data_IF_668913383170
#
_entry.id   IF_668913383170
#
_cell.length_a   1.000
_cell.length_b   1.000
_cell.length_c   1.000
_cell.angle_alpha   90.00
_cell.angle_beta   90.00
_cell.angle_gamma   90.00
#
_symmetry.space_group_name_H-M   'P 1'
#
loop_
_entity.id
_entity.type
_entity.pdbx_description
1 polymer ?
#
# COMPACT_ATOMS: atom_id res chain seq x y z
N UNK A 1 0.73 -29.14 16.72
CA UNK A 1 0.43 -28.11 15.76
C UNK A 1 -0.57 -27.27 15.97
N UNK A 2 0.30 -25.91 16.01
CA UNK A 2 -0.51 -24.74 16.38
C UNK A 2 -1.15 -24.09 15.15
N UNK A 3 -2.79 -23.55 15.20
CA UNK A 3 -3.25 -22.84 14.15
C UNK A 3 -2.91 -21.69 13.93
N UNK A 4 -2.83 -21.40 13.01
CA UNK A 4 -2.51 -20.22 12.09
C UNK A 4 -3.25 -19.41 11.99
N UNK A 5 -4.01 -18.68 12.99
CA UNK A 5 -4.96 -17.55 12.47
C UNK A 5 -4.34 -16.62 11.42
N UNK A 6 -5.12 -16.12 10.32
CA UNK A 6 -4.82 -15.10 8.81
C UNK A 6 -5.98 -14.65 8.77
N UNK A 7 -6.05 -12.85 9.10
CA UNK A 7 -6.83 -12.31 8.91
C UNK A 7 -7.04 -11.56 7.65
N UNK A 8 -8.27 -11.55 6.73
CA UNK A 8 -7.93 -11.28 5.67
C UNK A 8 -9.24 -10.42 5.29
N UNK A 9 -8.88 -9.27 4.10
CA UNK A 9 -10.08 -8.19 3.90
C UNK A 9 -9.54 -7.91 2.45
N UNK A 10 -10.70 -7.45 1.86
CA UNK A 10 -10.89 -7.47 0.38
C UNK A 10 -11.22 -5.93 0.13
N UNK A 11 -10.97 -5.08 -1.12
CA UNK A 11 -11.44 -4.44 -1.63
C UNK A 11 -11.69 -4.79 -2.99
N UNK A 12 -12.47 -4.11 -4.09
CA UNK A 12 -13.27 -3.30 -5.04
C UNK A 12 -12.13 -2.45 -6.03
N UNK A 13 -11.87 -2.73 -7.12
CA UNK A 13 -11.33 -2.14 -7.43
C UNK A 13 -11.17 -1.64 -8.93
N UNK A 14 -12.31 -0.45 -9.15
CA UNK A 14 -12.47 -0.33 -10.28
C UNK A 14 -12.09 0.62 -11.23
N UNK A 15 -11.69 0.88 -12.34
CA UNK A 15 -10.97 1.85 -13.32
C UNK A 15 -11.72 1.90 -14.61
N UNK A 16 -11.30 2.98 -15.31
CA UNK A 16 -12.01 3.00 -16.53
C UNK A 16 -10.91 3.77 -17.83
N UNK A 17 -11.07 3.33 -18.74
CA UNK A 17 -11.18 1.82 -19.25
C UNK A 17 -11.10 1.21 -19.05
N UNK A 18 -11.79 -0.28 -18.26
CA UNK A 18 -11.29 -1.54 -17.76
C UNK A 18 -11.08 -2.49 -18.45
N UNK A 19 -9.61 -3.36 -18.61
CA UNK A 19 -9.40 -4.31 -18.94
C UNK A 19 -8.44 -5.03 -18.29
N UNK A 20 -8.77 -6.36 -17.74
CA UNK A 20 -7.64 -7.30 -17.10
C UNK A 20 -6.28 -6.61 -17.48
N UNK A 21 -5.78 -6.59 -18.34
CA UNK A 21 -4.57 -6.00 -18.93
C UNK A 21 -3.99 -4.53 -18.51
N UNK A 22 -5.25 -3.67 -17.87
CA UNK A 22 -5.00 -2.56 -18.19
C UNK A 22 -4.17 -2.32 -16.07
N UNK A 23 -5.27 -3.22 -15.94
CA UNK A 23 -5.26 -3.48 -13.62
C UNK A 23 -4.12 -3.98 -13.67
N UNK A 24 -3.34 -5.16 -14.72
CA UNK A 24 -2.08 -5.40 -14.45
C UNK A 24 -0.75 -4.72 -14.48
N UNK A 25 -0.88 -4.17 -15.70
CA UNK A 25 -0.27 -3.08 -16.15
C UNK A 25 0.17 -1.43 -14.80
N UNK A 26 -1.55 -1.61 -14.59
CA UNK A 26 -1.80 -0.25 -13.46
C UNK A 26 -0.67 -0.74 -12.20
N UNK A 27 -0.97 -1.75 -11.68
CA UNK A 27 0.02 -2.75 -10.39
C UNK A 27 1.39 -2.70 -10.96
N UNK A 28 1.75 -2.96 -12.09
CA UNK A 28 3.12 -2.96 -12.17
C UNK A 28 3.97 -1.55 -12.33
N UNK A 29 2.79 -0.78 -12.89
CA UNK A 29 3.51 0.47 -12.94
C UNK A 29 3.59 1.39 -11.37
N UNK A 30 2.91 1.03 -10.51
CA UNK A 30 2.82 1.52 -9.64
C UNK A 30 4.00 1.14 -8.73
N UNK A 31 4.16 -0.21 -8.76
CA UNK A 31 5.48 -0.80 -8.51
C UNK A 31 6.65 -0.25 -9.01
N UNK A 32 6.91 -0.47 -10.26
CA UNK A 32 8.47 0.14 -10.71
C UNK A 32 8.04 1.62 -10.77
N UNK A 33 7.60 2.25 -10.19
CA UNK A 33 7.64 3.84 -9.88
C UNK A 33 7.99 3.73 -8.18
N UNK A 34 7.96 2.78 -7.81
CA UNK A 34 8.27 2.61 -6.23
C UNK A 34 7.39 4.23 -5.52
N UNK A 35 6.24 4.24 -5.94
CA UNK A 35 5.11 4.96 -5.16
C UNK A 35 5.52 4.75 -3.37
N UNK A 36 5.92 6.03 -2.52
CA UNK A 36 5.19 5.64 -1.37
C UNK A 36 4.39 6.76 -0.93
N UNK A 37 3.53 6.29 -0.38
CA UNK A 37 2.12 7.22 0.02
C UNK A 37 1.27 7.15 1.35
N UNK A 38 0.84 8.49 2.07
CA UNK A 38 0.51 8.34 3.44
C UNK A 38 -0.68 7.80 2.90
N UNK A 39 -1.07 6.58 4.05
CA UNK A 39 -2.48 6.91 4.34
C UNK A 39 -2.97 6.68 5.68
N UNK A 40 -2.04 7.15 6.72
CA UNK A 40 -2.23 8.36 7.98
C UNK A 40 -1.20 8.98 8.38
N UNK A 41 -1.29 10.25 8.97
CA UNK A 41 0.15 11.11 9.12
C UNK A 41 1.35 10.83 8.79
N UNK A 42 2.08 10.17 9.71
CA UNK A 42 3.19 10.15 9.12
C UNK A 42 3.40 8.43 9.02
N UNK A 43 2.09 7.79 8.91
CA UNK A 43 2.02 6.51 8.26
C UNK A 43 2.04 6.34 6.57
N UNK A 44 3.07 5.78 6.19
CA UNK A 44 3.41 5.27 4.45
C UNK A 44 3.50 4.12 4.26
N UNK A 45 2.94 3.56 3.20
CA UNK A 45 2.89 2.66 2.49
C UNK A 45 3.33 2.41 1.09
N UNK A 46 3.54 1.61 0.44
CA UNK A 46 3.76 0.78 -0.66
C UNK A 46 3.85 -0.43 -1.35
N UNK A 47 3.89 -0.41 -2.55
CA UNK A 47 3.95 -2.07 -3.22
C UNK A 47 5.09 -2.15 -3.01
N UNK A 48 5.49 -3.65 -2.40
CA UNK A 48 7.17 -3.98 -2.23
C UNK A 48 7.10 -5.22 -3.33
N UNK A 49 7.98 -6.36 -3.07
CA UNK A 49 7.65 -7.41 -3.83
C UNK A 49 6.18 -7.27 -4.35
N UNK A 50 6.24 -7.99 -5.48
CA UNK A 50 5.10 -8.24 -6.55
C UNK A 50 5.45 -9.25 -7.41
N UNK A 51 4.74 -10.82 -7.67
CA UNK A 51 4.77 -11.28 -9.00
C UNK A 51 4.30 -10.16 -10.19
N UNK A 52 5.20 -10.85 -11.32
CA UNK A 52 5.43 -10.14 -12.62
C UNK A 52 4.33 -11.25 -13.61
N UNK A 53 3.47 -10.89 -14.26
CA UNK A 53 2.76 -11.89 -15.19
C UNK A 53 3.41 -11.73 -16.56
N UNK A 54 3.84 -12.71 -17.41
CA UNK A 54 4.79 -12.97 -18.31
C UNK A 54 4.06 -11.87 -19.80
N UNK A 55 4.86 -11.30 -20.51
CA UNK A 55 4.10 -10.75 -21.82
C UNK A 55 3.01 -11.22 -22.85
N UNK A 56 3.56 -12.83 -22.96
CA UNK A 56 2.69 -14.17 -23.73
C UNK A 56 1.79 -15.09 -22.87
N UNK A 57 1.10 -14.52 -21.35
CA UNK A 57 0.63 -14.83 -20.47
C UNK A 57 -0.85 -14.43 -21.07
N UNK A 58 -1.56 -14.91 -21.22
CA UNK A 58 -3.60 -14.67 -21.23
C UNK A 58 -3.66 -14.09 -19.74
N UNK A 59 -4.56 -13.22 -19.36
CA UNK A 59 -5.31 -12.50 -18.46
C UNK A 59 -6.31 -13.74 -17.84
N UNK A 60 -7.32 -14.51 -17.20
CA UNK A 60 -7.95 -15.48 -17.14
C UNK A 60 -8.66 -14.96 -15.47
N UNK A 61 -9.77 -15.59 -15.22
CA UNK A 61 -10.72 -15.80 -14.22
C UNK A 61 -9.51 -16.13 -13.15
N UNK A 62 -8.58 -17.33 -13.29
CA UNK A 62 -7.31 -17.34 -12.42
C UNK A 62 -6.02 -16.84 -12.39
N UNK A 63 -6.09 -15.87 -13.31
CA UNK A 63 -4.79 -15.02 -12.78
C UNK A 63 -4.78 -14.12 -11.73
N UNK A 64 -3.16 -13.98 -11.03
CA UNK A 64 -3.01 -13.46 -9.86
C UNK A 64 -2.10 -12.75 -9.57
N UNK A 65 -2.12 -11.78 -9.25
CA UNK A 65 -0.66 -11.07 -8.83
C UNK A 65 -0.83 -11.01 -7.34
N UNK A 66 0.24 -11.32 -6.73
CA UNK A 66 0.60 -11.70 -5.40
C UNK A 66 1.66 -10.75 -5.58
N UNK A 67 2.05 -10.17 -4.14
CA UNK A 67 2.94 -9.45 -3.89
C UNK A 67 2.41 -9.05 -2.00
N UNK A 68 3.29 -7.95 -1.80
CA UNK A 68 3.81 -7.48 -0.47
C UNK A 68 3.52 -6.16 -0.14
N UNK A 69 2.32 -5.64 0.32
CA UNK A 69 2.10 -3.88 1.04
C UNK A 69 2.98 -3.87 1.76
N UNK A 70 4.49 -2.93 1.74
CA UNK A 70 4.73 -2.27 3.34
C UNK A 70 4.44 -1.01 3.51
N UNK A 71 4.48 -1.53 5.09
CA UNK A 71 4.18 0.06 6.23
C UNK A 71 5.48 0.48 6.50
N UNK A 72 5.70 1.67 6.53
CA UNK A 72 6.65 2.07 7.50
C UNK A 72 6.24 3.64 7.78
N UNK A 73 7.00 4.16 8.99
CA UNK A 73 7.10 5.83 9.07
C UNK A 73 7.97 6.52 8.07
N UNK A 74 7.23 7.54 8.20
CA UNK A 74 7.98 8.66 6.72
C UNK A 74 8.21 10.12 7.57
N UNK A 75 9.07 10.96 8.30
CA UNK A 75 9.39 11.54 8.71
C UNK A 75 10.34 12.56 8.15
N UNK A 76 10.54 13.59 8.17
CA UNK A 76 11.80 14.63 8.18
C UNK A 76 12.73 14.52 9.39
N UNK A 77 13.84 13.94 9.84
CA UNK A 77 14.66 13.78 10.58
C UNK A 77 15.27 15.35 11.01
N UNK A 78 14.57 16.62 10.60
CA UNK A 78 15.41 17.62 10.75
C UNK A 78 13.86 18.75 11.62
N UNK A 79 12.78 17.65 11.44
CA UNK A 79 11.53 18.13 12.76
C UNK A 79 12.38 18.66 13.92
N UNK A 80 11.54 19.23 14.68
CA UNK A 80 11.50 19.13 16.27
C UNK A 80 11.53 17.85 17.13
N UNK A 81 12.16 17.60 17.67
CA UNK A 81 12.31 16.72 18.26
C UNK A 81 11.53 16.84 19.69
N UNK A 82 11.12 15.44 20.64
CA UNK A 82 10.88 15.94 21.75
C UNK A 82 11.99 15.14 22.82
N UNK A 83 12.22 15.93 23.89
CA UNK A 83 13.63 15.01 24.49
C UNK A 83 12.84 14.82 25.87
N UNK A 84 12.05 13.52 26.01
CA UNK A 84 11.30 13.35 27.13
C UNK A 84 11.93 12.92 28.52
N UNK A 85 13.34 13.07 28.66
CA UNK A 85 14.05 14.05 30.28
C UNK A 85 13.57 15.21 30.34
N UNK A 86 13.81 15.90 29.59
CA UNK A 86 13.90 17.53 29.89
C UNK A 86 12.46 17.69 29.55
N UNK A 87 11.60 17.08 28.72
CA UNK A 87 9.85 17.51 28.80
C UNK A 87 9.57 18.23 28.02
N UNK A 88 10.77 18.77 26.58
CA UNK A 88 10.70 20.03 26.17
C UNK A 88 11.51 19.92 24.46
N UNK A 89 11.31 20.69 23.93
CA UNK A 89 12.30 20.41 22.04
C UNK A 89 13.78 19.92 22.46
N UNK A 90 14.45 19.17 21.67
CA UNK A 90 15.93 18.57 22.13
C UNK A 90 16.28 19.44 21.49
N UNK A 91 17.93 19.80 22.16
CA UNK A 91 18.64 20.56 21.72
C UNK A 91 19.73 20.15 20.51
N UNK A 92 20.26 21.09 20.02
CA UNK A 92 21.62 20.47 18.82
C UNK A 92 22.47 19.57 19.52
N UNK A 93 23.03 19.76 20.62
CA UNK A 93 23.41 18.70 21.35
C UNK A 93 23.02 17.64 21.72
N UNK A 94 21.47 17.67 21.65
CA UNK A 94 20.62 15.54 21.92
C UNK A 94 20.77 15.30 20.65
N UNK A 95 21.00 16.17 19.47
CA UNK A 95 20.51 15.43 17.99
C UNK A 95 22.29 14.76 17.40
N UNK A 96 22.81 15.41 17.81
CA UNK A 96 24.40 14.73 17.62
C UNK A 96 24.72 13.22 17.77
N UNK A 97 23.78 12.94 18.48
CA UNK A 97 23.79 11.52 18.94
C UNK A 97 23.17 10.88 17.55
N UNK A 98 22.02 11.34 17.31
CA UNK A 98 20.25 11.21 16.19
C UNK A 98 21.22 10.76 14.83
N UNK A 99 21.83 9.46 14.27
CA UNK A 99 22.07 9.40 13.05
C UNK A 99 21.12 8.02 12.59
N UNK A 100 20.04 8.81 11.73
CA UNK A 100 19.41 8.54 10.86
C UNK A 100 19.81 7.89 9.22
N UNK A 101 20.24 7.11 9.04
CA UNK A 101 20.60 6.35 7.11
C UNK A 101 19.33 7.34 6.09
N UNK A 102 19.64 7.44 5.21
CA UNK A 102 18.56 8.70 5.06
C UNK A 102 18.12 7.28 4.05
N UNK A 103 18.28 6.08 3.84
CA UNK A 103 17.73 5.47 2.89
C UNK A 103 16.83 4.11 3.81
N UNK A 104 17.05 4.80 5.39
CA UNK A 104 16.43 3.76 6.54
C UNK A 104 15.23 4.31 6.96
N UNK A 105 13.80 3.21 7.14
CA UNK A 105 12.54 4.01 7.53
C UNK A 105 12.68 3.00 8.78
N UNK A 106 12.16 3.71 10.02
CA UNK A 106 11.54 2.71 11.13
C UNK A 106 9.87 2.29 10.91
N UNK A 107 9.82 1.67 12.04
CA UNK A 107 8.16 0.71 11.43
C UNK A 107 7.71 0.14 10.51
N UNK A 108 8.57 -0.32 9.88
CA UNK A 108 8.95 -1.53 8.66
C UNK A 108 7.53 -2.85 8.97
N UNK A 109 6.55 -3.08 8.39
CA UNK A 109 6.06 -4.36 8.81
C UNK A 109 5.75 -4.53 6.72
N UNK A 110 5.69 -6.10 6.29
CA UNK A 110 5.17 -6.25 5.10
C UNK A 110 3.77 -7.13 5.64
N UNK A 111 2.64 -6.78 4.38
CA UNK A 111 1.30 -7.43 4.31
C UNK A 111 1.25 -8.05 2.90
N UNK A 112 1.04 -9.52 3.04
CA UNK A 112 0.66 -10.05 1.77
C UNK A 112 -0.70 -9.67 0.95
N UNK A 113 -0.32 -9.83 -0.23
CA UNK A 113 -1.53 -9.63 -0.87
C UNK A 113 -2.05 -10.46 -2.33
N UNK A 114 -3.13 -10.64 -2.63
CA UNK A 114 -3.64 -11.22 -4.05
C UNK A 114 -4.64 -10.23 -4.72
N UNK A 115 -3.86 -10.29 -5.81
CA UNK A 115 -4.98 -9.25 -6.66
C UNK A 115 -5.41 -10.12 -8.21
N UNK A 116 -6.43 -10.20 -8.18
CA UNK A 116 -7.38 -10.99 -9.29
C UNK A 116 -7.60 -9.74 -10.12
N UNK A 117 -6.79 -9.38 -11.26
CA UNK A 117 -6.82 -8.51 -12.62
C UNK A 117 -8.74 -8.60 -13.20
N UNK A 118 -8.88 -9.74 -13.27
CA UNK A 118 -10.24 -10.26 -13.93
C UNK A 118 -11.23 -9.67 -13.29
N UNK A 119 -11.11 -10.18 -11.98
CA UNK A 119 -12.67 -9.65 -11.05
C UNK A 119 -12.45 -8.82 -10.31
N UNK A 120 -11.50 -7.79 -10.44
CA UNK A 120 -11.19 -6.34 -10.10
C UNK A 120 -11.20 -6.22 -8.53
N UNK A 121 -10.26 -7.55 -7.81
CA UNK A 121 -10.22 -7.93 -6.47
C UNK A 121 -9.59 -8.25 -6.01
N UNK A 122 -8.88 -6.97 -5.18
CA UNK A 122 -7.76 -6.89 -4.14
C UNK A 122 -8.00 -7.64 -3.06
N UNK A 123 -7.26 -8.93 -2.59
CA UNK A 123 -7.09 -9.11 -1.01
C UNK A 123 -6.16 -9.17 -0.24
N UNK A 124 -6.01 -8.94 1.07
CA UNK A 124 -4.87 -8.66 1.36
C UNK A 124 -4.83 -8.69 2.74
N UNK A 125 -3.49 -9.18 3.75
CA UNK A 125 -3.57 -9.16 4.86
C UNK A 125 -3.90 -8.31 6.26
N UNK A 126 -4.63 -8.46 7.07
CA UNK A 126 -4.86 -7.12 8.06
C UNK A 126 -3.90 -7.44 9.24
N UNK A 127 -3.40 -8.27 9.13
CA UNK A 127 -2.39 -8.82 10.74
C UNK A 127 -1.39 -9.51 10.24
N UNK A 128 -0.30 -9.43 9.98
CA UNK A 128 0.94 -9.98 10.16
C UNK A 128 1.15 -11.45 11.56
N UNK A 129 1.98 -11.98 11.14
CA UNK A 129 2.29 -13.13 12.15
C UNK A 129 3.16 -12.43 13.63
N UNK A 130 4.01 -11.20 13.26
CA UNK A 130 4.71 -10.72 14.22
C UNK A 130 3.17 -9.71 14.86
N UNK A 131 1.80 -9.85 14.14
CA UNK A 131 0.94 -9.31 15.15
C UNK A 131 1.03 -7.58 14.90
N UNK A 132 1.37 -7.11 13.47
CA UNK A 132 1.39 -5.63 13.25
C UNK A 132 -0.11 -5.67 12.48
N UNK A 133 -0.32 -4.58 12.74
CA UNK A 133 -2.00 -4.43 11.85
C UNK A 133 -1.56 -3.32 10.68
N UNK A 134 -2.57 -3.90 10.15
CA UNK A 134 -2.90 -2.41 8.45
C UNK A 134 -4.50 -2.90 8.51
N UNK A 135 -4.96 -1.90 8.76
CA UNK A 135 -6.96 -2.08 9.13
C UNK A 135 -7.40 -1.90 7.53
N UNK A 136 -7.98 -2.03 7.55
CA UNK A 136 -9.41 -2.09 5.38
C UNK A 136 -9.48 -0.98 5.55
N UNK A 137 -9.52 -0.12 6.40
CA UNK A 137 -9.82 1.41 5.71
C UNK A 137 -8.13 1.81 5.64
N UNK A 138 -7.30 1.66 6.39
CA UNK A 138 -6.10 2.45 5.97
C UNK A 138 -5.75 1.63 4.52
N UNK A 139 -5.85 0.50 4.58
CA UNK A 139 -5.09 -0.42 3.23
C UNK A 139 -6.08 0.71 1.89
N UNK A 140 -7.18 0.83 2.43
CA UNK A 140 -7.99 1.36 1.38
C UNK A 140 -7.59 2.88 1.09
N UNK A 141 -7.28 3.25 2.02
CA UNK A 141 -6.56 5.05 1.79
C UNK A 141 -5.21 4.92 0.84
N UNK A 142 -4.72 4.01 1.53
CA UNK A 142 -3.26 3.56 0.83
C UNK A 142 -3.42 3.58 -0.94
N UNK A 143 -4.02 2.59 -1.08
CA UNK A 143 -4.41 1.96 -2.28
C UNK A 143 -5.04 3.21 -3.36
N UNK A 144 -5.84 3.93 -2.73
CA UNK A 144 -6.35 4.86 -3.76
C UNK A 144 -5.41 5.71 -3.51
N UNK A 145 -4.27 5.90 -2.98
CA UNK A 145 -3.24 7.60 -3.32
C UNK A 145 -2.44 6.97 -3.83
N UNK A 146 -1.86 5.23 -4.12
CA UNK A 146 -0.82 4.62 -4.93
C UNK A 146 -1.57 4.96 -6.26
N UNK A 147 -2.57 4.42 -6.51
CA UNK A 147 -3.09 4.33 -7.81
C UNK A 147 -3.69 5.19 -8.33
N UNK A 148 -3.72 6.54 -7.70
CA UNK A 148 -4.63 8.40 -8.04
C UNK A 148 -3.50 8.83 -7.63
N UNK A 149 -2.09 8.70 -8.24
CA UNK A 149 -0.85 9.39 -8.19
C UNK A 149 -1.15 10.03 -9.72
N UNK A 150 -0.78 11.05 -9.77
CA UNK A 150 -1.01 12.44 -10.91
C UNK A 150 -0.37 11.39 -11.88
N UNK A 151 0.89 10.90 -12.30
CA UNK A 151 1.78 10.64 -12.98
C UNK A 151 0.77 9.22 -13.90
N UNK A 152 -0.16 8.66 -12.54
CA UNK A 152 -1.03 7.21 -13.31
C UNK A 152 -2.00 7.97 -13.69
N UNK A 153 -2.47 8.69 -13.16
CA UNK A 153 -4.11 9.55 -13.56
C UNK A 153 -3.82 10.18 -15.27
N UNK A 154 -2.34 10.81 -15.28
CA UNK A 154 -1.78 11.28 -16.62
C UNK A 154 -1.63 10.35 -18.03
N UNK A 155 -1.48 9.19 -17.26
CA UNK A 155 -1.02 7.93 -18.11
C UNK A 155 -2.36 7.33 -18.59
N UNK A 156 -3.22 6.72 -17.65
CA UNK A 156 -4.22 5.97 -18.00
C UNK A 156 -5.98 6.46 -18.44
N UNK A 157 -5.92 8.48 -17.80
CA UNK A 157 -6.70 9.12 -18.48
C UNK A 157 -6.44 10.14 -18.55
N UNK A 158 -5.21 10.75 -19.16
CA UNK A 158 -4.83 11.89 -20.53
C UNK A 158 -5.08 13.04 -19.35
N UNK A 159 -4.86 13.22 -18.09
CA UNK A 159 -4.97 14.21 -17.08
C UNK A 159 -5.50 14.18 -16.18
N UNK A 160 -5.24 15.26 -15.33
CA UNK A 160 -6.02 15.52 -14.20
C UNK A 160 -7.31 15.91 -14.21
N UNK A 161 -8.26 14.62 -13.97
CA UNK A 161 -9.69 14.80 -13.95
C UNK A 161 -9.78 15.11 -12.64
N UNK A 162 -11.28 15.87 -12.13
CA UNK A 162 -11.45 16.20 -10.98
C UNK A 162 -11.65 14.55 -10.52
N UNK A 163 -11.51 14.14 -8.88
CA UNK A 163 -11.05 12.94 -8.18
C UNK A 163 -12.44 12.29 -8.38
N UNK A 164 -13.68 12.81 -8.78
CA UNK A 164 -15.06 12.36 -8.69
C UNK A 164 -15.58 11.40 -10.02
N UNK A 165 -14.91 10.83 -10.98
CA UNK A 165 -15.12 10.27 -11.76
C UNK A 165 -14.39 8.87 -11.72
N UNK A 166 -13.41 8.03 -10.63
CA UNK A 166 -13.02 7.23 -11.04
C UNK A 166 -13.25 6.20 -10.06
N UNK A 167 -14.61 6.68 -9.35
CA UNK A 167 -14.92 5.15 -8.38
C UNK A 167 -16.22 5.38 -7.49
N UNK A 168 -17.10 4.58 -8.20
CA UNK A 168 -18.96 4.76 -7.39
C UNK A 168 -18.35 3.90 -5.60
N UNK A 169 -17.86 3.25 -5.81
CA UNK A 169 -17.48 2.43 -4.22
C UNK A 169 -16.73 1.66 -4.35
N UNK A 170 -15.45 1.77 -3.35
CA UNK A 170 -14.82 1.07 -2.52
C UNK A 170 -15.39 0.30 -1.00
N UNK A 171 -16.24 -0.42 -1.70
CA UNK A 171 -16.84 -1.46 -0.65
C UNK A 171 -15.45 -2.91 0.03
N UNK A 172 -16.09 -2.85 1.39
CA UNK A 172 -15.05 -3.71 1.96
C UNK A 172 -16.15 -4.96 2.43
N UNK A 173 -15.55 -6.06 2.04
CA UNK A 173 -16.01 -7.07 2.70
C UNK A 173 -15.12 -8.06 3.65
N UNK A 174 -15.85 -8.08 5.06
CA UNK A 174 -14.70 -8.50 5.89
C UNK A 174 -15.34 -9.87 6.22
N UNK A 175 -14.24 -10.76 6.04
CA UNK A 175 -14.21 -12.18 5.88
C UNK A 175 -13.05 -12.91 6.89
N UNK A 176 -13.53 -13.06 8.05
CA UNK A 176 -12.45 -14.26 8.82
C UNK A 176 -12.28 -15.44 8.43
N UNK A 177 -11.63 -16.04 7.73
CA UNK A 177 -11.42 -17.13 7.16
C UNK A 177 -10.53 -18.20 8.14
N UNK A 178 -10.77 -18.83 8.53
CA UNK A 178 -10.00 -20.26 9.55
C UNK A 178 -9.31 -21.11 8.46
N UNK A 179 -8.27 -21.21 8.22
CA UNK A 179 -7.75 -22.65 7.67
C UNK A 179 -6.87 -23.04 8.45
#
# INVERSE_FOLDING_TARGET
MRNKKITIAALNITMHPHSPERYSQLFLDVRTMELKKPYRGNSYGMIGLMSTLKAEEEITETTEVTGLFYRFLQFDPNEPWLNFREGKQAKPEDLAAVQIPDHLRPGYASFHFLFSPFHHRLFFETTTEKREKFTPGSMRTLVENLLNDFRLQKKYLGGPQPLDRIWEEISSDFGSSKI
#
